data_IF_088313413590
#
_entry.id   IF_088313413590
#
_cell.length_a   1.000
_cell.length_b   1.000
_cell.length_c   1.000
_cell.angle_alpha   90.00
_cell.angle_beta   90.00
_cell.angle_gamma   90.00
#
_symmetry.space_group_name_H-M   'P 1'
#
loop_
_entity.id
_entity.type
_entity.pdbx_description
1 polymer ?
#
# COMPACT_ATOMS: atom_id res chain seq x y z
N UNK A 1 -14.50 -12.02 13.57
CA UNK A 1 -13.32 -12.39 13.07
C UNK A 1 -12.81 -10.81 12.76
N UNK A 2 -11.16 -11.79 12.47
CA UNK A 2 -9.89 -10.41 13.12
C UNK A 2 -9.69 -9.95 11.43
N UNK A 3 -9.73 -8.46 11.20
CA UNK A 3 -9.89 -7.98 10.11
C UNK A 3 -8.37 -7.62 9.23
N UNK A 4 -8.52 -7.96 7.77
CA UNK A 4 -7.54 -7.92 7.40
C UNK A 4 -6.84 -6.66 6.99
N UNK A 5 -5.64 -5.82 7.06
CA UNK A 5 -5.39 -4.55 6.91
C UNK A 5 -4.71 -4.76 5.11
N UNK A 6 -4.03 -5.38 4.89
CA UNK A 6 -3.27 -5.79 3.69
C UNK A 6 -3.02 -6.68 2.65
N UNK A 7 -3.12 -6.73 1.93
CA UNK A 7 -2.64 -7.84 0.48
C UNK A 7 -1.67 -7.22 -0.54
N UNK A 8 -0.63 -7.85 -0.84
CA UNK A 8 -0.25 -7.87 -2.20
C UNK A 8 0.71 -9.00 -2.41
N UNK A 9 0.39 -8.68 -3.99
CA UNK A 9 1.10 -9.76 -5.10
C UNK A 9 2.53 -9.72 -5.36
N UNK A 10 2.65 -10.73 -5.46
CA UNK A 10 4.00 -10.87 -5.60
C UNK A 10 4.49 -10.09 -6.91
N UNK A 11 5.43 -9.95 -7.11
CA UNK A 11 6.58 -8.76 -8.13
C UNK A 11 6.38 -10.06 -9.24
N UNK A 12 6.06 -9.48 -10.13
CA UNK A 12 6.54 -10.17 -12.01
C UNK A 12 5.18 -11.02 -11.83
N UNK A 13 5.17 -11.90 -12.39
CA UNK A 13 3.58 -12.73 -12.75
C UNK A 13 2.61 -13.33 -12.03
N UNK A 14 2.65 -12.40 -11.11
CA UNK A 14 1.75 -12.94 -9.68
C UNK A 14 1.58 -13.83 -8.66
N UNK A 15 2.93 -14.84 -8.82
CA UNK A 15 3.06 -16.59 -8.33
C UNK A 15 2.05 -17.03 -7.06
N UNK A 16 2.14 -15.49 -6.04
CA UNK A 16 1.35 -15.64 -4.96
C UNK A 16 1.15 -14.37 -4.31
N UNK A 17 0.33 -14.34 -3.04
CA UNK A 17 0.02 -13.36 -2.25
C UNK A 17 0.40 -13.25 -0.88
N UNK A 18 1.07 -12.33 -0.26
CA UNK A 18 1.07 -12.48 1.02
C UNK A 18 -0.22 -11.36 1.63
N UNK A 19 -0.36 -11.64 2.92
CA UNK A 19 -1.86 -11.20 3.76
C UNK A 19 -1.06 -10.74 5.05
N UNK A 20 -2.03 -9.74 5.31
CA UNK A 20 -1.63 -9.70 7.11
C UNK A 20 -2.65 -8.34 7.74
N UNK A 21 -2.93 -8.62 8.72
CA UNK A 21 -3.81 -8.82 9.58
C UNK A 21 -4.10 -8.22 11.37
N UNK A 22 -5.10 -8.22 11.89
CA UNK A 22 -5.57 -7.91 13.42
C UNK A 22 -4.79 -9.21 13.61
N UNK A 23 -4.53 -10.24 13.00
CA UNK A 23 -4.08 -11.59 13.85
C UNK A 23 -2.63 -11.64 14.09
N UNK A 24 -1.72 -10.87 13.51
CA UNK A 24 -0.32 -10.04 14.07
C UNK A 24 0.20 -11.30 12.90
N UNK A 25 -0.04 -11.83 12.24
CA UNK A 25 0.39 -13.21 10.97
C UNK A 25 0.57 -12.68 9.71
N UNK A 26 1.20 -13.29 8.93
CA UNK A 26 1.68 -12.89 7.89
C UNK A 26 1.34 -14.37 6.81
N UNK A 27 0.76 -13.89 5.88
CA UNK A 27 0.32 -16.21 4.95
C UNK A 27 0.81 -15.66 3.65
N UNK A 28 1.43 -16.37 3.30
CA UNK A 28 2.18 -16.62 1.91
C UNK A 28 0.79 -17.56 1.20
N UNK A 29 -0.07 -17.16 0.31
CA UNK A 29 -0.77 -17.91 -0.39
C UNK A 29 -0.96 -18.00 -1.56
N UNK A 30 -1.50 -19.23 -2.49
CA UNK A 30 -0.94 -19.12 -3.89
C UNK A 30 -2.41 -19.07 -4.42
N UNK A 31 -2.97 -18.18 -5.14
CA UNK A 31 -3.71 -17.50 -5.57
C UNK A 31 -4.95 -18.29 -6.16
N UNK A 32 -4.36 -18.99 -6.97
CA UNK A 32 -5.00 -19.49 -8.04
C UNK A 32 -6.03 -20.67 -7.12
N UNK A 33 -5.18 -21.49 -6.33
CA UNK A 33 -5.88 -22.59 -5.37
C UNK A 33 -6.27 -22.38 -4.23
N UNK A 34 -5.96 -21.40 -4.36
CA UNK A 34 -6.41 -20.59 -2.08
C UNK A 34 -5.91 -21.57 -1.37
N UNK A 35 -4.75 -21.78 -1.49
CA UNK A 35 -4.06 -22.83 -0.63
C UNK A 35 -3.08 -22.06 -0.12
N UNK A 36 -2.76 -22.00 1.59
CA UNK A 36 -1.66 -21.42 2.38
C UNK A 36 -0.79 -22.27 1.80
N UNK A 37 0.58 -21.21 1.80
CA UNK A 37 1.97 -22.28 1.69
C UNK A 37 2.98 -22.09 2.76
N UNK A 38 2.79 -20.79 3.59
CA UNK A 38 3.59 -20.05 4.61
C UNK A 38 3.04 -19.18 5.40
N UNK A 39 3.54 -19.24 6.42
CA UNK A 39 3.42 -18.43 7.96
C UNK A 39 4.09 -18.02 8.38
N UNK A 40 4.65 -16.36 8.80
CA UNK A 40 5.23 -15.55 9.44
C UNK A 40 4.70 -14.73 10.80
N UNK A 41 5.24 -15.33 11.47
CA UNK A 41 4.90 -14.71 13.14
C UNK A 41 5.57 -14.14 14.17
N UNK A 42 6.17 -12.78 14.09
CA UNK A 42 7.39 -12.42 14.81
C UNK A 42 6.27 -10.72 15.49
N UNK A 43 5.32 -10.26 14.68
CA UNK A 43 4.52 -8.87 15.11
C UNK A 43 4.08 -9.50 16.49
N UNK A 44 3.75 -8.55 17.39
CA UNK A 44 2.99 -8.59 18.88
C UNK A 44 1.95 -7.41 18.28
N UNK A 45 1.52 -6.73 17.23
CA UNK A 45 0.39 -6.69 17.26
C UNK A 45 0.14 -6.70 15.65
N UNK A 46 -1.05 -5.94 15.37
CA UNK A 46 -1.46 -5.72 13.41
C UNK A 46 -0.29 -5.85 12.90
N UNK A 47 -0.86 -6.80 11.68
CA UNK A 47 0.28 -6.25 10.64
C UNK A 47 -0.66 -4.72 10.02
N UNK A 48 -0.47 -3.83 9.30
CA UNK A 48 -0.86 -2.82 8.18
C UNK A 48 0.10 -2.87 6.97
N UNK A 49 1.09 -3.20 6.27
CA UNK A 49 1.19 -3.04 5.52
C UNK A 49 2.35 -3.99 5.43
N UNK A 50 2.42 -4.70 3.70
CA UNK A 50 3.51 -4.99 3.26
C UNK A 50 4.06 -4.38 2.20
N UNK A 51 5.29 -5.15 1.56
CA UNK A 51 6.02 -4.82 0.88
C UNK A 51 6.60 -5.64 0.21
N UNK A 52 6.75 -6.46 -0.80
CA UNK A 52 7.40 -7.57 -1.52
C UNK A 52 8.94 -7.03 -2.57
N UNK A 53 9.65 -7.33 -2.23
CA UNK A 53 10.98 -7.11 -2.87
C UNK A 53 10.66 -7.45 -4.75
N UNK A 54 11.59 -6.66 -5.60
CA UNK A 54 11.30 -6.99 -6.72
C UNK A 54 11.93 -7.77 -7.30
N UNK A 55 12.27 -8.72 -6.50
CA UNK A 55 12.84 -10.33 -6.43
C UNK A 55 12.48 -11.56 -6.14
N UNK A 56 11.05 -11.23 -5.39
CA UNK A 56 10.62 -11.75 -4.57
C UNK A 56 11.33 -12.66 -3.82
N UNK A 57 12.15 -12.52 -3.37
CA UNK A 57 13.42 -13.33 -2.75
C UNK A 57 13.46 -12.81 -0.62
N UNK A 58 13.15 -11.77 -0.93
CA UNK A 58 12.52 -11.23 0.97
C UNK A 58 11.27 -10.43 0.66
N UNK A 59 10.41 -9.61 1.88
CA UNK A 59 9.84 -8.89 2.00
C UNK A 59 9.75 -7.78 2.92
N UNK A 60 8.72 -7.27 3.50
CA UNK A 60 8.93 -6.41 4.63
C UNK A 60 7.49 -6.35 4.76
N UNK A 61 7.52 -5.94 6.56
CA UNK A 61 5.84 -5.28 6.63
C UNK A 61 6.02 -4.47 8.05
N UNK A 62 4.98 -4.36 8.56
CA UNK A 62 5.14 -2.94 9.84
C UNK A 62 3.40 -2.77 10.34
N UNK A 63 3.57 -2.78 11.27
CA UNK A 63 2.28 -2.55 12.21
C UNK A 63 2.33 -1.69 13.59
N UNK A 64 1.48 -2.50 14.52
CA UNK A 64 1.06 -1.56 15.36
C UNK A 64 2.28 -1.86 16.40
N UNK A 65 3.16 -2.27 16.45
CA UNK A 65 4.27 -2.69 16.91
C UNK A 65 5.62 -1.84 16.90
N UNK A 66 4.90 -1.13 15.98
CA UNK A 66 6.10 0.26 15.85
C UNK A 66 7.41 -0.43 15.18
N UNK A 67 7.36 -1.66 14.58
CA UNK A 67 8.40 -2.22 14.12
C UNK A 67 8.30 -2.76 12.34
N UNK A 68 9.49 -2.17 11.59
CA UNK A 68 9.46 -2.80 10.47
C UNK A 68 10.26 -3.90 10.57
N UNK A 69 9.74 -4.68 9.68
CA UNK A 69 10.37 -6.38 9.34
C UNK A 69 11.03 -6.46 8.57
N UNK A 70 12.11 -7.39 8.01
CA UNK A 70 12.84 -7.69 7.06
C UNK A 70 12.82 -9.29 6.84
N UNK A 71 12.02 -10.23 5.65
CA UNK A 71 11.80 -11.59 6.28
C UNK A 71 12.20 -12.04 4.54
N UNK A 72 12.83 -13.41 4.71
CA UNK A 72 13.51 -13.99 4.35
C UNK A 72 11.85 -15.43 3.44
N UNK A 73 11.04 -15.15 2.41
CA UNK A 73 10.23 -15.45 1.80
C UNK A 73 10.45 -16.79 2.22
N UNK A 74 11.60 -17.70 1.43
CA UNK A 74 11.67 -19.01 1.79
C UNK A 74 11.61 -19.50 2.94
N UNK A 75 12.48 -19.30 3.58
CA UNK A 75 12.57 -19.97 5.52
C UNK A 75 11.70 -19.15 5.73
N UNK A 76 11.02 -18.04 6.32
CA UNK A 76 10.05 -17.63 7.11
C UNK A 76 10.72 -17.24 7.70
N UNK A 77 11.99 -16.93 8.17
CA UNK A 77 12.97 -16.18 9.19
C UNK A 77 13.18 -14.76 8.80
N UNK A 78 12.77 -14.04 10.17
CA UNK A 78 13.15 -12.50 9.98
C UNK A 78 14.80 -12.34 9.98
N UNK A 79 14.90 -11.73 8.64
CA UNK A 79 16.75 -11.27 8.32
C UNK A 79 16.63 -9.90 9.40
N UNK A 80 15.78 -8.95 9.30
CA UNK A 80 16.13 -8.08 10.39
C UNK A 80 14.75 -7.60 10.57
N UNK A 81 15.58 -6.26 12.11
CA UNK A 81 14.19 -5.74 12.65
C UNK A 81 14.77 -4.20 12.88
N UNK A 82 14.01 -3.23 12.49
CA UNK A 82 14.37 -2.23 12.20
C UNK A 82 13.31 -1.33 13.61
N UNK A 83 14.10 -0.40 14.55
CA UNK A 83 13.22 -0.06 15.69
C UNK A 83 13.56 1.77 15.21
N UNK A 84 12.45 2.63 16.08
CA UNK A 84 12.93 3.95 15.51
C UNK A 84 11.33 4.68 15.86
N UNK A 85 10.44 4.13 14.89
CA UNK A 85 9.25 5.30 14.68
C UNK A 85 8.45 5.09 16.08
N UNK A 86 7.97 6.36 17.26
CA UNK A 86 7.45 5.97 18.20
C UNK A 86 5.88 6.00 18.27
N UNK A 87 5.26 5.30 17.25
CA UNK A 87 3.61 4.91 17.35
C UNK A 87 3.76 4.36 16.00
N UNK A 88 2.63 3.64 15.63
CA UNK A 88 2.69 2.47 14.65
C UNK A 88 2.27 3.26 13.04
N UNK A 89 3.08 1.75 12.52
CA UNK A 89 3.48 2.35 11.42
C UNK A 89 2.32 2.01 10.40
N UNK A 90 1.88 2.59 9.78
CA UNK A 90 0.96 2.68 8.41
C UNK A 90 1.30 2.03 7.30
N UNK A 91 2.34 2.38 6.71
CA UNK A 91 3.18 2.31 5.21
C UNK A 91 4.26 1.79 5.50
N UNK A 92 4.81 0.52 4.15
CA UNK A 92 6.31 0.15 4.82
C UNK A 92 6.54 -0.69 2.94
N UNK A 93 7.80 0.05 2.14
CA UNK A 93 7.55 -0.07 1.15
C UNK A 93 9.24 -0.42 0.30
N UNK A 94 9.71 -1.14 -0.59
CA UNK A 94 10.97 -1.46 -1.01
C UNK A 94 11.32 -0.35 -2.13
N UNK A 95 12.44 0.56 -2.19
CA UNK A 95 12.83 1.03 -3.53
C UNK A 95 13.09 -0.07 -4.62
N UNK A 96 13.22 0.37 -5.64
CA UNK A 96 13.20 -0.62 -7.01
C UNK A 96 14.25 -1.34 -6.70
N UNK A 97 15.40 -1.22 -6.10
CA UNK A 97 16.90 -2.36 -6.15
C UNK A 97 16.62 -3.13 -4.81
N UNK A 98 15.79 -3.07 -4.27
CA UNK A 98 15.47 -3.52 -2.55
C UNK A 98 16.24 -3.42 -1.88
N UNK A 99 17.39 -2.27 -1.97
CA UNK A 99 18.14 -1.97 -1.17
C UNK A 99 17.97 -1.17 0.11
N UNK A 100 16.69 -0.32 0.02
CA UNK A 100 16.23 0.55 1.32
C UNK A 100 14.88 0.23 1.55
N UNK A 101 14.09 0.21 3.12
CA UNK A 101 13.08 0.20 2.63
C UNK A 101 12.97 1.49 3.32
N UNK A 102 11.18 2.11 3.10
CA UNK A 102 10.58 3.25 3.63
C UNK A 102 9.49 2.63 4.14
N UNK A 103 9.55 3.45 5.56
CA UNK A 103 8.20 3.38 6.26
C UNK A 103 7.54 4.71 6.56
N UNK A 104 6.37 5.07 6.16
CA UNK A 104 5.20 6.06 6.80
C UNK A 104 4.76 5.55 8.52
N UNK A 105 4.83 6.23 9.34
CA UNK A 105 4.18 6.24 10.84
C UNK A 105 3.31 6.86 11.22
N UNK A 106 2.51 6.98 12.19
CA UNK A 106 1.42 7.91 13.03
C UNK A 106 2.23 9.13 13.91
N UNK A 107 3.64 8.13 13.68
CA UNK A 107 4.19 9.76 14.36
C UNK A 107 4.92 10.72 13.40
N UNK A 108 3.72 10.95 12.42
CA UNK A 108 4.13 11.94 11.36
C UNK A 108 5.50 11.97 10.87
N UNK A 109 6.51 10.78 10.85
CA UNK A 109 7.40 10.51 10.33
C UNK A 109 7.48 9.69 9.22
N UNK A 110 8.31 10.10 8.24
CA UNK A 110 8.99 8.77 7.35
C UNK A 110 10.59 8.35 7.15
N UNK A 111 10.55 7.36 7.73
CA UNK A 111 12.20 6.83 7.49
C UNK A 111 12.69 5.79 6.42
N UNK A 112 14.06 5.80 6.01
CA UNK A 112 14.57 5.16 5.22
C UNK A 112 15.70 4.56 6.15
N UNK A 113 15.81 3.06 5.85
CA UNK A 113 16.40 1.83 6.28
C UNK A 113 16.96 1.55 5.11
N UNK A 114 18.55 1.53 5.54
CA UNK A 114 19.49 0.69 4.46
C UNK A 114 19.74 -0.45 4.47
N UNK A 115 19.43 -1.72 3.90
CA UNK A 115 19.32 -2.78 4.17
C UNK A 115 21.11 -3.09 4.01
N UNK A 116 21.79 -2.73 3.08
CA UNK A 116 22.79 -3.47 2.92
C UNK A 116 24.02 -3.03 4.03
N UNK A 117 23.84 -1.42 4.84
CA UNK A 117 24.28 -1.52 6.33
C UNK A 117 24.12 -2.04 7.45
N UNK A 118 25.04 -2.32 8.02
CA UNK A 118 24.23 -2.99 9.54
C UNK A 118 24.02 -2.42 10.66
N UNK A 119 23.76 -1.13 10.26
CA UNK A 119 22.68 -0.18 10.95
C UNK A 119 21.91 -0.67 11.45
N UNK A 120 20.96 -0.57 12.64
CA UNK A 120 19.65 -0.37 12.88
C UNK A 120 18.77 1.09 12.29
N UNK A 121 19.71 1.92 12.43
CA UNK A 121 19.31 3.34 12.81
C UNK A 121 18.66 3.78 11.35
N UNK A 122 17.38 4.33 11.13
CA UNK A 122 17.54 5.11 10.05
C UNK A 122 18.78 5.89 9.42
N UNK A 123 18.83 5.67 7.82
CA UNK A 123 19.42 6.24 7.15
C UNK A 123 19.39 8.06 7.20
N UNK A 124 17.90 8.17 6.92
CA UNK A 124 17.54 9.14 6.85
C UNK A 124 15.79 9.14 7.69
N UNK A 125 15.38 10.28 7.78
CA UNK A 125 14.06 10.74 8.79
C UNK A 125 13.47 12.52 7.91
N UNK A 126 12.69 12.46 7.59
CA UNK A 126 11.38 13.27 7.18
C UNK A 126 10.17 13.30 7.98
N UNK A 127 10.18 14.54 8.04
CA UNK A 127 9.40 15.18 9.34
C UNK A 127 8.44 16.33 8.89
N UNK A 128 8.45 16.84 7.48
CA UNK A 128 7.49 17.60 7.01
C UNK A 128 6.26 17.34 6.98
N UNK A 129 5.31 16.11 7.44
CA UNK A 129 4.40 15.50 7.49
C UNK A 129 4.04 16.36 8.71
N UNK A 130 2.90 17.12 8.86
CA UNK A 130 1.96 17.33 10.43
C UNK A 130 1.18 15.89 11.05
N UNK A 131 0.61 15.15 10.44
CA UNK A 131 -0.10 14.27 10.84
C UNK A 131 0.38 12.86 10.25
N UNK A 132 -0.39 11.72 10.97
CA UNK A 132 -0.19 10.92 10.64
C UNK A 132 0.35 9.94 9.14
N UNK A 133 1.16 9.36 8.62
CA UNK A 133 1.44 9.33 7.28
C UNK A 133 0.85 8.34 7.34
N UNK A 134 0.01 8.36 5.96
CA UNK A 134 -1.03 6.99 5.57
C UNK A 134 -0.17 6.03 4.85
N UNK A 135 0.44 6.87 3.56
CA UNK A 135 0.50 5.68 2.61
C UNK A 135 2.26 6.34 2.25
N UNK A 136 2.76 5.54 1.58
CA UNK A 136 4.56 5.68 1.22
C UNK A 136 4.31 4.74 -0.07
N UNK A 137 5.24 5.56 -1.27
CA UNK A 137 5.11 4.85 -2.35
C UNK A 137 6.74 5.31 -3.31
N UNK A 138 7.50 4.48 -3.73
CA UNK A 138 9.05 5.34 -4.18
C UNK A 138 9.47 4.37 -5.42
N UNK A 139 9.70 5.37 -6.30
CA UNK A 139 10.01 5.34 -8.07
C UNK A 139 11.17 6.06 -7.50
N UNK A 140 12.73 5.47 -8.37
CA UNK A 140 13.99 5.66 -8.66
C UNK A 140 14.28 6.71 -7.05
N UNK A 141 14.42 7.68 -7.55
CA UNK A 141 14.41 8.53 -6.18
C UNK A 141 13.76 9.76 -5.63
N UNK A 142 12.36 9.35 -6.16
CA UNK A 142 11.31 10.50 -5.43
C UNK A 142 10.23 9.23 -4.17
N UNK A 143 10.44 9.33 -3.19
CA UNK A 143 9.69 8.93 -2.15
C UNK A 143 7.87 9.96 -2.22
N UNK A 144 7.12 9.41 -2.12
CA UNK A 144 6.17 9.81 -2.10
C UNK A 144 5.08 9.68 -0.86
N UNK A 145 4.66 10.54 -0.51
CA UNK A 145 3.68 10.59 1.01
C UNK A 145 2.72 10.87 0.99
N UNK A 146 1.60 10.50 1.56
CA UNK A 146 -0.03 10.89 1.52
C UNK A 146 0.09 10.92 3.36
N UNK A 147 -0.45 11.82 3.79
CA UNK A 147 -1.15 12.09 5.21
C UNK A 147 -2.37 12.31 5.33
N UNK A 148 -2.99 12.38 6.66
CA UNK A 148 -3.58 13.17 7.05
C UNK A 148 -4.05 14.28 7.07
N UNK A 149 -2.76 14.92 7.29
CA UNK A 149 -2.81 16.45 7.14
C UNK A 149 -3.29 16.75 5.60
N UNK A 150 -3.73 16.07 4.81
CA UNK A 150 -4.67 16.44 3.05
C UNK A 150 -3.33 16.74 2.43
N UNK A 151 -2.31 16.42 2.58
CA UNK A 151 -1.15 16.92 1.33
C UNK A 151 -0.45 15.80 0.98
N UNK A 152 -0.40 15.64 0.14
CA UNK A 152 0.86 14.78 -1.00
C UNK A 152 1.67 15.18 -0.87
N UNK A 153 2.99 14.59 -0.58
CA UNK A 153 4.26 15.12 -0.54
C UNK A 153 5.27 14.36 -1.64
N UNK A 154 6.09 14.77 -2.46
CA UNK A 154 7.00 14.09 -3.40
C UNK A 154 8.12 14.58 -2.88
N UNK A 155 9.29 13.54 -2.43
CA UNK A 155 10.41 14.10 -2.11
C UNK A 155 11.28 13.83 -3.12
N UNK A 156 12.33 14.20 -3.39
CA UNK A 156 13.37 14.02 -4.05
C UNK A 156 14.73 14.06 -3.19
N UNK A 157 14.99 12.76 -2.84
CA UNK A 157 15.73 12.74 -1.94
C UNK A 157 17.26 12.36 -2.64
N UNK A 158 17.28 13.00 -3.63
CA UNK A 158 18.94 13.00 -4.30
C UNK A 158 19.07 14.43 -3.87
N UNK A 159 17.75 15.08 -4.57
CA UNK A 159 18.38 16.86 -4.24
C UNK A 159 17.88 17.37 -3.56
N UNK A 160 16.97 16.24 -1.99
CA UNK A 160 17.10 17.47 -1.21
C UNK A 160 15.81 18.42 -0.74
N UNK A 161 14.64 18.11 -2.17
CA UNK A 161 13.42 18.69 -2.29
C UNK A 161 12.61 18.84 -2.14
N UNK A 162 11.44 18.88 -1.51
CA UNK A 162 10.16 18.50 -1.46
C UNK A 162 9.02 19.23 -2.35
N UNK A 163 8.05 18.72 -2.76
CA UNK A 163 7.15 19.18 -3.62
C UNK A 163 5.87 18.58 -3.08
N UNK A 164 4.91 19.40 -2.59
CA UNK A 164 3.30 19.70 -1.91
C UNK A 164 2.42 20.03 -2.65
N UNK A 165 1.20 18.99 -2.57
CA UNK A 165 0.43 19.11 -3.26
C UNK A 165 -0.90 19.21 -1.99
N UNK A 166 -1.82 19.82 -2.33
CA UNK A 166 -2.89 20.07 -1.12
C UNK A 166 -4.25 19.47 -2.03
N UNK A 167 -4.60 18.24 -1.01
CA UNK A 167 -5.65 17.57 -1.42
C UNK A 167 -7.21 18.34 -0.34
N UNK A 168 -6.82 18.75 0.34
CA UNK A 168 -7.62 18.93 1.40
C UNK A 168 -8.50 17.96 2.19
N UNK A 169 -8.27 17.04 2.31
CA UNK A 169 -9.19 15.74 2.95
C UNK A 169 -7.91 15.16 3.35
N UNK A 170 -8.14 14.23 4.26
CA UNK A 170 -7.07 13.03 4.80
C UNK A 170 -6.74 12.27 3.27
N UNK A 171 -5.44 12.07 3.72
CA UNK A 171 -5.26 11.34 1.96
C UNK A 171 -5.15 9.64 2.65
N UNK A 172 -5.98 8.44 2.20
CA UNK A 172 -5.75 7.08 2.23
C UNK A 172 -4.76 6.27 1.65
N UNK A 173 -4.45 6.56 0.12
CA UNK A 173 -3.50 5.68 -0.24
C UNK A 173 -3.03 7.05 -1.67
N UNK A 174 -1.67 6.70 -1.77
CA UNK A 174 -0.90 7.12 -3.45
C UNK A 174 -0.36 6.15 -3.60
N UNK A 175 -0.69 6.07 -5.22
CA UNK A 175 -0.28 5.28 -6.38
C UNK A 175 0.25 5.48 -7.42
N UNK A 176 1.31 5.90 -8.25
CA UNK A 176 1.87 6.24 -9.68
C UNK A 176 1.53 5.91 -10.67
N UNK A 177 1.48 6.06 -11.48
CA UNK A 177 1.10 5.52 -13.03
C UNK A 177 2.87 4.72 -13.41
N UNK A 178 2.83 4.15 -14.16
CA UNK A 178 3.83 2.82 -15.17
C UNK A 178 4.96 4.26 -15.43
N UNK A 179 4.34 4.95 -16.39
CA UNK A 179 5.41 5.63 -16.42
C UNK A 179 5.81 6.62 -15.54
N UNK A 180 5.47 7.18 -14.29
CA UNK A 180 5.89 7.92 -13.41
C UNK A 180 5.34 9.29 -13.46
N UNK A 181 4.39 9.62 -14.19
CA UNK A 181 3.84 11.16 -14.93
C UNK A 181 2.57 11.42 -13.37
N UNK A 182 1.72 10.47 -13.58
CA UNK A 182 0.62 10.67 -12.81
C UNK A 182 0.91 10.15 -11.31
N UNK A 183 -0.25 10.85 -10.39
CA UNK A 183 -0.58 9.75 -8.73
C UNK A 183 -1.87 10.16 -8.85
N UNK A 184 -2.07 8.43 -8.18
CA UNK A 184 -3.44 8.03 -7.77
C UNK A 184 -3.49 8.14 -6.54
N UNK A 185 -4.67 9.29 -5.96
CA UNK A 185 -4.41 9.84 -4.57
C UNK A 185 -6.19 9.58 -4.13
N UNK A 186 -6.16 8.66 -3.07
CA UNK A 186 -7.08 8.10 -2.27
C UNK A 186 -7.58 9.24 -1.55
N UNK A 187 -8.40 9.73 -1.08
CA UNK A 187 -8.54 10.42 0.14
C UNK A 187 -10.30 9.87 0.80
N UNK A 188 -10.68 10.80 2.18
CA UNK A 188 -11.71 10.44 2.84
C UNK A 188 -12.75 11.18 2.22
N UNK A 189 -13.31 11.65 1.08
CA UNK A 189 -14.17 12.63 0.61
C UNK A 189 -14.61 11.62 -0.20
N UNK A 190 -14.67 10.25 -0.08
CA UNK A 190 -15.22 9.85 -0.98
C UNK A 190 -14.55 9.77 -2.77
N UNK A 191 -13.50 10.38 -2.79
CA UNK A 191 -12.92 10.48 -4.42
C UNK A 191 -11.51 10.19 -4.14
N UNK A 192 -11.19 9.27 -5.11
CA UNK A 192 -9.78 9.03 -6.06
C UNK A 192 -9.69 10.13 -6.63
N UNK A 193 -8.25 10.60 -7.03
CA UNK A 193 -8.04 11.74 -8.12
C UNK A 193 -7.01 11.31 -8.90
N UNK A 194 -6.88 10.91 -10.11
CA UNK A 194 -5.91 11.48 -11.03
C UNK A 194 -4.76 12.72 -10.89
N UNK A 195 -3.68 12.58 -10.52
CA UNK A 195 -3.53 13.77 -10.64
C UNK A 195 -1.97 13.83 -11.45
N UNK A 196 -1.23 15.00 -12.42
CA UNK A 196 -0.28 15.13 -12.84
C UNK A 196 0.71 15.73 -11.61
N UNK A 197 1.71 14.78 -11.67
CA UNK A 197 3.03 14.92 -10.57
C UNK A 197 3.26 15.79 -10.59
N UNK A 198 3.52 16.41 -12.04
CA UNK A 198 4.79 18.00 -12.73
C UNK A 198 3.95 19.20 -12.06
N UNK A 199 2.94 19.24 -12.54
CA UNK A 199 2.23 20.70 -12.12
C UNK A 199 0.84 20.27 -10.77
N UNK A 200 1.03 19.49 -10.37
CA UNK A 200 -0.11 18.98 -9.18
C UNK A 200 -1.99 19.16 -9.74
N UNK A 201 -1.82 19.42 -11.16
CA UNK A 201 -3.55 19.28 -11.53
C UNK A 201 -4.05 18.24 -11.46
N UNK A 202 -5.42 18.35 -10.90
CA UNK A 202 -6.65 16.94 -11.16
C UNK A 202 -6.66 16.62 -12.42
N UNK A 203 -6.07 15.51 -13.26
CA UNK A 203 -6.46 15.03 -14.36
C UNK A 203 -8.09 14.37 -14.57
N UNK A 204 -8.21 13.55 -13.66
CA UNK A 204 -9.56 12.63 -13.44
C UNK A 204 -10.01 12.96 -11.89
N UNK A 205 -10.63 12.52 -11.39
CA UNK A 205 -11.93 12.18 -9.65
C UNK A 205 -12.50 10.93 -10.66
N UNK A 206 -12.66 10.02 -9.62
CA UNK A 206 -13.28 8.88 -9.60
C UNK A 206 -14.36 8.99 -7.80
N UNK A 207 -15.57 8.92 -8.33
CA UNK A 207 -16.93 9.12 -7.18
C UNK A 207 -17.38 8.02 -7.34
N UNK A 208 -18.69 7.97 -6.31
CA UNK A 208 -19.29 6.62 -5.54
C UNK A 208 -19.14 5.62 -5.27
N UNK A 209 -18.16 5.36 -4.59
CA UNK A 209 -17.42 4.58 -3.54
C UNK A 209 -17.85 5.18 -2.43
N UNK A 210 -18.46 4.64 -1.11
CA UNK A 210 -18.07 4.96 0.06
C UNK A 210 -16.67 4.59 1.36
N UNK A 211 -15.96 6.15 1.10
CA UNK A 211 -14.65 6.27 1.72
C UNK A 211 -14.75 7.39 2.85
N UNK A 212 -14.86 7.34 3.94
CA UNK A 212 -15.37 8.21 4.84
C UNK A 212 -14.11 8.28 6.33
N UNK A 213 -13.86 7.22 6.55
CA UNK A 213 -13.59 6.70 7.89
C UNK A 213 -12.40 5.92 7.77
N UNK A 214 -12.45 5.16 7.04
CA UNK A 214 -10.98 4.13 6.72
C UNK A 214 -10.82 4.22 5.99
N UNK A 215 -9.21 3.98 5.82
CA UNK A 215 -8.29 3.64 5.29
C UNK A 215 -8.52 2.74 4.23
N UNK A 216 -8.52 2.93 2.44
CA UNK A 216 -8.87 2.00 1.93
C UNK A 216 -7.52 2.59 0.96
N UNK A 217 -7.27 1.05 0.61
CA UNK A 217 -5.80 1.54 -0.95
C UNK A 217 -6.31 0.95 -2.31
N UNK A 218 -6.63 1.68 -2.53
CA UNK A 218 -6.71 1.65 -4.19
C UNK A 218 -5.57 1.28 -5.37
N UNK A 219 -5.73 0.85 -6.40
CA UNK A 219 -4.45 0.44 -7.09
C UNK A 219 -5.17 0.41 -8.85
N UNK A 220 -3.83 0.15 -9.71
CA UNK A 220 -4.39 0.53 -11.33
C UNK A 220 -5.02 -0.96 -11.17
N UNK A 221 -5.53 -1.30 -12.25
CA UNK A 221 -6.00 -2.27 -12.91
C UNK A 221 -5.72 -2.55 -14.41
N UNK A 222 -5.74 -3.78 -15.07
CA UNK A 222 -5.40 -4.44 -16.35
C UNK A 222 -4.43 -3.65 -17.19
N UNK A 223 -3.32 -3.38 -16.92
CA UNK A 223 -2.30 -2.47 -17.67
C UNK A 223 -2.58 -0.77 -17.75
N UNK A 224 -3.15 -0.79 -16.48
CA UNK A 224 -3.29 1.03 -16.00
C UNK A 224 -4.48 1.45 -16.79
N UNK A 225 -5.42 0.31 -17.63
CA UNK A 225 -7.37 0.57 -17.98
C UNK A 225 -7.83 0.89 -17.43
N UNK A 226 -7.56 0.65 -15.85
CA UNK A 226 -8.50 1.05 -14.73
C UNK A 226 -8.36 1.63 -13.07
N UNK A 227 -8.97 1.91 -12.72
CA UNK A 227 -8.74 2.39 -11.52
C UNK A 227 -10.00 1.31 -10.17
N UNK A 228 -8.99 0.86 -9.22
CA UNK A 228 -9.81 -0.17 -8.70
C UNK A 228 -10.09 0.25 -6.91
N UNK A 229 -10.81 0.13 -6.43
CA UNK A 229 -10.85 0.69 -5.35
C UNK A 229 -11.62 0.09 -4.20
N UNK A 230 -11.08 -0.64 -2.73
CA UNK A 230 -12.60 -0.88 -2.16
C UNK A 230 -13.28 0.28 -1.67
N UNK A 231 -14.63 0.02 -0.59
CA UNK A 231 -15.46 0.82 -0.15
C UNK A 231 -16.01 0.07 1.03
N UNK A 232 -16.80 1.38 2.04
CA UNK A 232 -16.76 1.06 3.77
C UNK A 232 -18.22 -0.09 3.57
N UNK A 233 -19.14 0.29 2.51
CA UNK A 233 -20.34 -0.74 2.15
C UNK A 233 -20.08 -2.08 1.76
N UNK A 234 -18.29 -2.65 1.28
CA UNK A 234 -18.10 -3.96 0.99
C UNK A 234 -18.43 -4.23 -0.18
N UNK A 235 -18.01 -3.13 -0.79
CA UNK A 235 -18.71 -3.07 -2.64
C UNK A 235 -16.90 -2.51 -2.80
N UNK A 236 -16.65 -3.82 -4.01
CA UNK A 236 -15.56 -3.52 -5.00
C UNK A 236 -15.77 -1.91 -6.18
N UNK A 237 -15.38 -1.24 -6.52
CA UNK A 237 -15.32 -0.44 -7.52
C UNK A 237 -14.25 -0.35 -8.84
N UNK A 238 -14.56 -0.37 -9.75
CA UNK A 238 -13.90 -0.70 -10.87
C UNK A 238 -14.16 0.65 -12.02
N UNK A 239 -13.44 1.80 -12.04
CA UNK A 239 -13.38 2.67 -12.89
C UNK A 239 -12.50 1.91 -14.26
N UNK A 240 -13.13 3.38 -15.00
CA UNK A 240 -12.25 3.63 -16.67
C UNK A 240 -11.67 4.61 -16.13
N UNK A 241 -10.29 4.78 -16.50
CA UNK A 241 -9.05 5.55 -15.74
C UNK A 241 -9.06 6.80 -16.78
N UNK A 242 -9.76 6.65 -18.14
CA UNK A 242 -9.91 7.97 -18.85
C UNK A 242 -11.21 8.55 -18.52
N UNK A 243 -12.31 7.69 -18.83
CA UNK A 243 -13.60 8.45 -18.75
C UNK A 243 -14.05 8.64 -17.22
N UNK A 244 -13.37 8.10 -16.34
CA UNK A 244 -14.06 8.29 -14.58
C UNK A 244 -15.28 7.50 -14.25
N UNK A 245 -16.20 6.53 -15.42
CA UNK A 245 -17.37 5.98 -15.52
C UNK A 245 -16.76 5.07 -14.78
N UNK A 246 -17.80 4.41 -13.64
CA UNK A 246 -18.14 3.21 -13.45
C UNK A 246 -18.75 2.04 -14.28
N UNK A 247 -17.36 1.06 -14.69
CA UNK A 247 -16.98 0.06 -15.45
C UNK A 247 -18.21 -1.33 -14.52
N UNK A 248 -17.62 -1.04 -13.45
CA UNK A 248 -17.94 -2.01 -12.40
C UNK A 248 -17.98 -2.97 -11.57
N UNK A 249 -19.09 -3.09 -10.65
CA UNK A 249 -19.32 -3.42 -8.76
C UNK A 249 -19.27 -4.35 -8.70
N UNK A 250 -18.07 -4.96 -7.75
CA UNK A 250 -18.21 -6.36 -7.38
C UNK A 250 -18.69 -6.26 -5.65
N UNK A 251 -19.44 -7.40 -5.37
CA UNK A 251 -20.08 -7.35 -3.97
C UNK A 251 -19.13 -8.91 -3.62
N UNK A 252 -18.06 -7.93 -2.21
CA UNK A 252 -17.29 -9.37 -1.97
C UNK A 252 -17.03 -9.49 -0.29
N UNK A 253 -17.49 -8.28 0.57
CA UNK A 253 -16.87 -8.25 2.13
C UNK A 253 -18.22 -8.40 2.72
N UNK A 254 -19.38 -9.02 2.33
CA UNK A 254 -20.77 -9.15 3.61
C UNK A 254 -21.29 -7.54 4.03
N UNK A 255 -20.61 -6.42 3.27
CA UNK A 255 -21.29 -4.88 3.54
C UNK A 255 -19.99 -4.62 4.60
N UNK A 256 -18.76 -4.91 4.79
CA UNK A 256 -17.94 -5.34 5.76
C UNK A 256 -17.14 -4.43 4.78
N UNK A 257 -16.41 -3.02 5.29
CA UNK A 257 -15.04 -2.66 4.89
C UNK A 257 -14.13 -3.37 4.08
N UNK A 258 -13.82 -2.92 2.55
CA UNK A 258 -12.73 -3.31 1.78
C UNK A 258 -11.29 -2.58 2.27
N UNK A 259 -10.73 -3.49 2.80
CA UNK A 259 -9.38 -2.57 3.40
C UNK A 259 -8.36 -2.33 2.38
N UNK A 260 -8.38 -3.15 1.34
CA UNK A 260 -6.80 -3.04 0.38
C UNK A 260 -7.68 -3.72 -1.10
N UNK A 261 -7.19 -3.18 -1.73
CA UNK A 261 -7.05 -3.96 -3.39
C UNK A 261 -6.14 -4.11 -4.19
N UNK A 262 -5.42 -5.14 -4.91
CA UNK A 262 -4.36 -5.19 -5.48
C UNK A 262 -4.62 -6.13 -6.80
N UNK A 263 -3.98 -6.10 -7.69
CA UNK A 263 -4.31 -6.55 -9.67
C UNK A 263 -3.40 -6.98 -9.24
N UNK A 264 -3.43 -8.31 -10.39
CA UNK A 264 -2.24 -9.07 -10.64
C UNK A 264 -1.17 -8.51 -10.94
N UNK A 265 0.08 -8.10 -10.95
CA UNK A 265 1.00 -7.22 -12.03
C UNK A 265 1.81 -8.33 -13.23
N UNK A 266 1.14 -9.72 -12.99
CA UNK A 266 1.50 -10.41 -14.37
C UNK A 266 0.81 -10.57 -15.72
N UNK A 267 -0.04 -9.54 -15.70
CA UNK A 267 -0.66 -9.77 -16.95
C UNK A 267 -2.28 -10.47 -16.97
N UNK A 268 -2.48 -11.83 -15.77
CA UNK A 268 -3.53 -12.31 -15.36
C UNK A 268 -4.35 -11.36 -15.15
N UNK A 269 -5.77 -11.60 -15.66
CA UNK A 269 -6.42 -10.76 -15.32
C UNK A 269 -7.64 -11.34 -14.02
N UNK A 270 -6.94 -10.97 -12.51
CA UNK A 270 -7.08 -11.70 -11.87
C UNK A 270 -6.80 -10.14 -10.45
N UNK A 271 -7.21 -10.37 -9.50
CA UNK A 271 -7.02 -8.94 -8.54
C UNK A 271 -7.54 -9.77 -6.68
N UNK A 272 -7.38 -9.89 -6.06
CA UNK A 272 -7.54 -9.80 -4.53
C UNK A 272 -7.91 -8.86 -3.73
N UNK A 273 -8.81 -8.86 -3.33
CA UNK A 273 -9.49 -7.93 -1.82
C UNK A 273 -9.13 -8.49 -0.71
N UNK A 274 -9.01 -7.50 0.14
CA UNK A 274 -9.41 -7.93 1.74
C UNK A 274 -10.28 -7.51 2.40
N UNK A 275 -10.97 -7.34 3.54
CA UNK A 275 -11.78 -6.78 4.55
C UNK A 275 -11.61 -7.01 5.65
N UNK A 276 -12.26 -6.13 6.89
CA UNK A 276 -12.85 -6.28 8.11
C UNK A 276 -13.70 -7.59 8.55
N UNK A 277 -13.99 -8.15 7.61
CA UNK A 277 -15.03 -9.16 7.88
C UNK A 277 -14.04 -10.59 7.67
N UNK A 278 -12.41 -10.44 7.66
CA UNK A 278 -11.28 -11.24 7.99
C UNK A 278 -11.40 -11.63 6.56
N UNK A 279 -11.62 -11.79 5.52
CA UNK A 279 -11.60 -12.30 4.66
C UNK A 279 -10.75 -11.83 3.26
N UNK A 280 -9.68 -12.84 2.70
CA UNK A 280 -9.47 -12.35 1.66
C UNK A 280 -10.15 -12.94 0.24
N UNK A 281 -10.31 -12.46 -0.82
CA UNK A 281 -11.23 -12.78 -1.48
C UNK A 281 -10.13 -12.73 -3.37
N UNK A 282 -9.91 -13.89 -3.95
CA UNK A 282 -9.39 -13.51 -5.34
C UNK A 282 -10.65 -13.89 -6.33
N UNK A 283 -10.07 -12.85 -7.31
CA UNK A 283 -11.47 -12.39 -8.55
C UNK A 283 -10.85 -12.72 -9.43
N UNK A 284 -11.89 -12.98 -10.72
CA UNK A 284 -10.67 -13.77 -12.01
C UNK A 284 -10.63 -15.24 -12.21
N UNK A 285 -9.96 -15.43 -13.41
CA UNK A 285 -9.29 -16.65 -13.73
C UNK A 285 -7.77 -16.44 -14.21
#
# INVERSE_FOLDING_TARGET
MLAMHCVSYSSGIGQYILTGGSDRKITLTNPTTATPLQSYTSHGYEVLSLSISPDNSTFASAGGDKLVFHWDVATAKTLRRFEGHFSRINAVTHNDDASVLISGSYDATVRLWDLKSQSRKAVQVLEDAKDSVTSVYVKGCEVLVGSVDGRVRNYDVRMGRCFVDLIGWPVTSVGVTADGNALLVGALDGGIRLMDKVNGGMLQCYRGHVNGDFRIRSCFGEGEKYVITGSEDGWIWVYDLLEGKVVERLKGHEGKVVTCVAYNPGGKKQMVSSGTDGTVVVWGE
#
